data_IF_007893782920
#
_entry.id   IF_007893782920
#
_cell.length_a   1.000
_cell.length_b   1.000
_cell.length_c   1.000
_cell.angle_alpha   90.00
_cell.angle_beta   90.00
_cell.angle_gamma   90.00
#
_symmetry.space_group_name_H-M   'P 1'
#
loop_
_entity.id
_entity.type
_entity.pdbx_description
1 polymer ?
#
# COMPACT_ATOMS: atom_id res chain seq x y z
N UNK A 1 -32.48 -19.23 -11.86
CA UNK A 1 -31.45 -18.53 -13.02
C UNK A 1 -30.46 -17.86 -11.95
N UNK A 2 -29.46 -18.72 -11.95
CA UNK A 2 -28.47 -18.11 -11.16
C UNK A 2 -27.53 -17.73 -12.68
N UNK A 3 -27.40 -15.98 -11.72
CA UNK A 3 -27.69 -15.05 -12.56
C UNK A 3 -25.58 -14.67 -12.55
N UNK A 4 -25.11 -15.59 -13.65
CA UNK A 4 -23.59 -15.90 -13.80
C UNK A 4 -23.26 -13.99 -13.89
N UNK A 5 -21.85 -13.89 -12.87
CA UNK A 5 -21.30 -12.29 -12.56
C UNK A 5 -21.24 -11.90 -14.18
N UNK A 6 -21.23 -10.79 -14.04
CA UNK A 6 -21.03 -10.19 -15.32
C UNK A 6 -19.48 -10.47 -16.02
N UNK A 7 -18.87 -10.66 -17.22
CA UNK A 7 -17.74 -10.99 -17.77
C UNK A 7 -16.72 -9.66 -17.02
N UNK A 8 -15.82 -9.97 -16.62
CA UNK A 8 -15.24 -8.99 -15.96
C UNK A 8 -14.51 -7.78 -17.05
N UNK A 9 -15.22 -7.11 -16.97
CA UNK A 9 -14.52 -5.86 -18.17
C UNK A 9 -13.55 -5.47 -17.58
N UNK A 10 -12.36 -5.34 -18.90
CA UNK A 10 -11.00 -3.98 -18.96
C UNK A 10 -11.20 -3.58 -17.85
N UNK A 11 -12.31 -2.44 -17.77
CA UNK A 11 -12.34 -1.58 -17.13
C UNK A 11 -12.22 -2.18 -15.09
N UNK A 12 -13.01 -2.66 -15.00
CA UNK A 12 -13.24 -3.21 -13.65
C UNK A 12 -12.15 -4.03 -12.90
N UNK A 13 -11.20 -4.75 -14.14
CA UNK A 13 -9.92 -5.94 -13.95
C UNK A 13 -9.22 -4.58 -13.14
N UNK A 14 -8.88 -3.68 -14.34
CA UNK A 14 -8.24 -2.09 -14.15
C UNK A 14 -8.38 -1.38 -13.04
N UNK A 15 -9.75 -1.34 -12.35
CA UNK A 15 -9.74 -0.55 -11.02
C UNK A 15 -9.41 -1.28 -10.12
N UNK A 16 -9.79 -2.87 -10.08
CA UNK A 16 -9.25 -3.51 -8.71
C UNK A 16 -7.54 -3.63 -8.73
N UNK A 17 -6.89 -3.61 -9.74
CA UNK A 17 -5.46 -3.44 -10.01
C UNK A 17 -5.20 -2.60 -9.29
N UNK A 18 -5.53 -1.76 -9.35
CA UNK A 18 -5.10 0.03 -9.14
C UNK A 18 -5.26 -0.03 -7.76
N UNK A 19 -6.86 -0.28 -7.24
CA UNK A 19 -6.46 0.07 -6.02
C UNK A 19 -5.71 -1.09 -4.79
N UNK A 20 -5.52 -2.32 -5.45
CA UNK A 20 -4.48 -2.63 -5.24
C UNK A 20 -2.94 -2.55 -4.89
N UNK A 21 -2.20 -1.75 -6.05
CA UNK A 21 -1.15 -0.71 -6.32
C UNK A 21 -1.61 0.17 -5.15
N UNK A 22 -2.33 1.03 -5.02
CA UNK A 22 -2.76 2.25 -3.98
C UNK A 22 -2.42 1.47 -2.52
N UNK A 23 -3.15 0.55 -2.27
CA UNK A 23 -3.04 0.05 -1.05
C UNK A 23 -1.85 -0.44 -0.55
N UNK A 24 -1.11 -0.41 -1.25
CA UNK A 24 0.79 -0.92 -1.16
C UNK A 24 1.60 0.70 -1.08
N UNK A 25 0.83 1.95 -2.59
CA UNK A 25 2.39 2.99 -2.50
C UNK A 25 1.66 3.37 -1.71
N UNK A 26 0.37 3.80 -1.21
CA UNK A 26 -0.14 4.82 0.20
C UNK A 26 0.64 4.54 1.36
N UNK A 27 1.11 3.91 1.83
CA UNK A 27 1.66 3.67 3.31
C UNK A 27 3.19 3.81 3.01
N UNK A 28 3.48 3.39 1.72
CA UNK A 28 5.06 3.71 1.24
C UNK A 28 5.24 5.17 1.30
N UNK A 29 4.64 5.69 0.51
CA UNK A 29 4.43 7.44 0.08
C UNK A 29 4.50 7.84 1.15
N UNK A 30 3.58 7.38 2.44
CA UNK A 30 3.42 8.56 3.62
C UNK A 30 4.34 8.13 4.52
N UNK A 31 5.17 6.51 4.52
CA UNK A 31 6.54 5.79 5.23
C UNK A 31 7.57 7.20 4.73
N UNK A 32 7.99 7.06 3.39
CA UNK A 32 9.12 7.74 2.79
C UNK A 32 8.88 9.88 3.39
N UNK A 33 7.38 10.19 3.23
CA UNK A 33 7.18 11.55 3.65
C UNK A 33 7.60 11.86 5.05
N UNK A 34 6.99 11.32 5.98
CA UNK A 34 7.80 11.44 7.57
C UNK A 34 8.77 10.81 7.44
N UNK A 35 9.19 9.77 7.09
CA UNK A 35 10.75 9.78 7.41
C UNK A 35 11.57 11.08 7.20
N UNK A 36 11.18 11.27 5.90
CA UNK A 36 11.87 12.37 5.50
C UNK A 36 11.95 13.74 5.99
N UNK A 37 10.33 14.08 6.27
CA UNK A 37 10.36 15.23 7.41
C UNK A 37 11.35 15.41 8.97
N UNK A 38 11.14 13.88 9.16
CA UNK A 38 11.94 13.86 10.66
C UNK A 38 13.55 13.69 10.70
N UNK A 39 13.80 13.04 9.38
CA UNK A 39 15.24 12.95 9.16
C UNK A 39 16.09 14.46 9.33
N UNK A 40 15.51 15.72 8.50
CA UNK A 40 15.42 17.02 8.26
C UNK A 40 15.46 17.63 9.69
N UNK A 41 14.50 17.04 10.77
CA UNK A 41 14.32 17.87 11.93
C UNK A 41 15.62 17.35 12.61
N UNK A 42 15.84 15.97 12.55
CA UNK A 42 17.27 15.65 13.58
C UNK A 42 18.47 15.54 13.25
N UNK A 43 18.59 16.04 12.16
CA UNK A 43 20.11 15.90 11.41
C UNK A 43 20.69 15.01 11.44
N UNK A 44 19.86 13.99 11.59
CA UNK A 44 20.71 12.81 11.54
C UNK A 44 21.31 11.84 10.01
N UNK A 45 21.15 12.29 8.73
CA UNK A 45 21.78 12.33 7.62
C UNK A 45 20.43 11.23 7.72
N UNK A 46 20.47 10.22 6.06
CA UNK A 46 19.09 9.48 5.33
C UNK A 46 18.83 8.42 6.31
N UNK A 47 18.64 8.34 7.64
CA UNK A 47 18.17 7.42 8.36
C UNK A 47 17.03 7.11 9.01
N UNK A 48 16.42 7.97 9.12
CA UNK A 48 14.94 8.38 9.70
C UNK A 48 14.41 7.79 8.20
N UNK A 49 14.89 8.25 6.88
CA UNK A 49 13.86 8.42 5.79
C UNK A 49 13.99 6.55 5.73
N UNK A 50 15.52 5.95 5.79
CA UNK A 50 15.42 4.57 5.50
C UNK A 50 14.45 3.65 6.53
N UNK A 51 14.10 4.08 7.67
CA UNK A 51 13.71 3.57 8.42
C UNK A 51 12.22 3.64 8.42
N UNK A 52 11.68 4.89 8.11
CA UNK A 52 10.33 5.13 7.43
C UNK A 52 9.75 4.60 6.64
N UNK A 53 11.10 3.99 5.33
CA UNK A 53 10.80 3.29 4.11
C UNK A 53 10.63 1.96 4.66
N UNK A 54 11.15 1.32 5.56
CA UNK A 54 11.26 -0.09 5.76
C UNK A 54 9.66 -0.45 6.72
N UNK A 55 9.42 0.53 7.56
CA UNK A 55 8.68 0.59 8.21
C UNK A 55 6.88 0.69 7.43
N UNK A 56 7.07 1.59 6.32
CA UNK A 56 5.63 2.04 4.99
C UNK A 56 5.90 0.41 4.42
N UNK A 57 6.84 -0.07 3.89
CA UNK A 57 7.18 -1.34 3.08
C UNK A 57 6.45 -2.04 3.73
N UNK A 58 6.84 -2.69 4.90
CA UNK A 58 6.38 -3.62 6.48
C UNK A 58 4.48 -3.34 6.14
N UNK A 59 4.47 -2.21 6.86
CA UNK A 59 2.93 -1.71 6.45
C UNK A 59 2.30 -1.68 5.63
N UNK A 60 2.62 -1.75 4.46
CA UNK A 60 1.97 -1.90 3.18
C UNK A 60 2.03 -3.34 3.02
N UNK A 61 2.91 -4.53 3.26
CA UNK A 61 2.69 -5.71 3.20
C UNK A 61 1.85 -6.26 3.96
N UNK A 62 1.46 -5.77 5.44
CA UNK A 62 0.54 -6.41 6.37
C UNK A 62 -0.51 -5.63 6.12
N UNK A 63 -1.16 -4.89 4.96
CA UNK A 63 -2.14 -4.21 4.78
C UNK A 63 -2.73 -5.26 3.95
N UNK A 64 -1.84 -5.55 3.22
CA UNK A 64 -1.65 -6.19 1.73
C UNK A 64 -2.36 -7.38 2.23
N UNK A 65 -1.68 -7.96 3.22
CA UNK A 65 -2.02 -9.37 3.71
C UNK A 65 -3.04 -9.30 4.77
N UNK A 66 -3.58 -8.20 5.19
CA UNK A 66 -4.50 -8.23 6.02
C UNK A 66 -5.69 -8.12 4.97
N UNK A 67 -6.06 -7.30 4.23
CA UNK A 67 -7.12 -6.88 2.95
C UNK A 67 -7.08 -8.31 2.19
N UNK A 68 -6.45 -9.19 1.62
CA UNK A 68 -6.23 -10.64 1.50
C UNK A 68 -6.88 -11.72 2.03
N UNK A 69 -7.05 -11.91 3.44
CA UNK A 69 -7.34 -12.56 4.58
C UNK A 69 -8.82 -12.32 4.87
N UNK A 70 -9.07 -10.56 5.10
CA UNK A 70 -10.54 -10.42 5.07
C UNK A 70 -11.53 -10.67 4.01
N UNK A 71 -10.77 -10.65 2.68
CA UNK A 71 -11.76 -11.06 1.05
C UNK A 71 -11.26 -12.46 1.15
N UNK A 72 -10.82 -13.40 1.49
CA UNK A 72 -10.52 -15.05 1.36
C UNK A 72 -11.26 -15.95 2.55
N UNK A 73 -11.03 -14.67 3.64
CA UNK A 73 -11.94 -16.01 4.97
C UNK A 73 -13.24 -15.52 4.88
#
# INVERSE_FOLDING_TARGET
MKQKPPSPTVLSTLGALSGMGFTVAVPIALGAILGNYLDGLLHTGPLLILLGLLLGLISGIYGAYRLYKSVFQ
#
